data_IF_847388709925
#
_entry.id   IF_847388709925
#
_cell.length_a   1.000
_cell.length_b   1.000
_cell.length_c   1.000
_cell.angle_alpha   90.00
_cell.angle_beta   90.00
_cell.angle_gamma   90.00
#
_symmetry.space_group_name_H-M   'P 1'
#
loop_
_entity.id
_entity.type
_entity.pdbx_description
1 polymer ?
#
# COMPACT_ATOMS: atom_id res chain seq x y z
N UNK A 1 0.94 27.51 -7.45
CA UNK A 1 1.92 26.56 -6.27
C UNK A 1 2.45 25.56 -7.37
N UNK A 2 3.84 24.97 -6.93
CA UNK A 2 4.49 23.86 -7.95
C UNK A 2 4.92 23.17 -6.70
N UNK A 3 4.16 21.71 -6.81
CA UNK A 3 4.28 20.17 -5.60
C UNK A 3 5.69 19.65 -6.41
N UNK A 4 6.45 19.33 -5.64
CA UNK A 4 7.40 18.37 -6.39
C UNK A 4 7.39 17.05 -5.20
N UNK A 5 7.43 15.75 -5.56
CA UNK A 5 7.26 14.64 -5.22
C UNK A 5 8.45 13.89 -5.21
N UNK A 6 8.98 12.89 -4.02
CA UNK A 6 10.30 12.24 -3.75
C UNK A 6 10.28 11.24 -3.61
N UNK A 7 10.68 10.23 -4.04
CA UNK A 7 10.86 8.76 -4.06
C UNK A 7 12.35 7.96 -4.64
N UNK A 8 12.15 7.07 -3.61
CA UNK A 8 13.49 5.63 -3.93
C UNK A 8 13.41 5.36 -5.57
N UNK A 9 12.15 4.79 -5.62
CA UNK A 9 11.98 3.84 -6.63
C UNK A 9 10.57 4.52 -7.64
N UNK A 10 9.79 3.50 -8.74
CA UNK A 10 8.87 3.59 -9.34
C UNK A 10 9.08 2.33 -9.90
N UNK A 11 9.04 1.58 -9.04
CA UNK A 11 9.75 0.01 -9.76
C UNK A 11 8.50 -1.24 -9.07
N UNK A 12 7.05 -0.67 -8.71
CA UNK A 12 5.84 -1.64 -8.60
C UNK A 12 5.80 -1.90 -7.08
N UNK A 13 6.23 -1.11 -5.90
CA UNK A 13 5.47 -0.68 -4.93
C UNK A 13 4.10 -0.19 -4.64
N UNK A 14 3.33 -0.38 -3.76
CA UNK A 14 1.99 -0.21 -3.12
C UNK A 14 2.45 1.70 -2.66
N UNK A 15 3.09 1.86 -2.19
CA UNK A 15 3.51 3.67 -1.75
C UNK A 15 4.04 4.30 -3.17
N UNK A 16 4.98 3.49 -4.20
CA UNK A 16 4.76 3.80 -5.26
C UNK A 16 3.77 4.40 -6.52
N UNK A 17 2.71 3.15 -6.07
CA UNK A 17 1.40 3.34 -7.29
C UNK A 17 0.41 4.73 -6.22
N UNK A 18 0.68 4.71 -5.07
CA UNK A 18 -0.22 5.75 -4.46
C UNK A 18 0.43 7.43 -4.39
N UNK A 19 1.97 7.52 -4.62
CA UNK A 19 2.71 8.36 -5.15
C UNK A 19 1.88 9.34 -6.58
N UNK A 20 2.35 8.16 -7.57
CA UNK A 20 1.78 8.18 -8.87
C UNK A 20 -0.19 8.94 -9.29
N UNK A 21 -0.29 8.06 -8.13
CA UNK A 21 -2.02 8.46 -8.37
C UNK A 21 -2.45 9.74 -7.84
N UNK A 22 -1.55 10.00 -6.74
CA UNK A 22 -1.84 11.52 -6.03
C UNK A 22 -1.08 12.78 -7.05
N UNK A 23 0.03 12.41 -7.40
CA UNK A 23 0.47 13.23 -8.29
C UNK A 23 -0.54 13.39 -9.67
N UNK A 24 -1.01 12.40 -10.14
CA UNK A 24 -1.48 12.66 -11.83
C UNK A 24 -2.83 12.88 -10.86
N UNK A 25 -3.83 12.67 -10.02
CA UNK A 25 -5.17 13.48 -10.00
C UNK A 25 -4.53 14.78 -9.17
N UNK A 26 -3.65 15.56 -9.17
CA UNK A 26 -2.97 16.64 -8.73
C UNK A 26 -3.21 17.33 -9.75
N UNK A 27 -2.23 16.93 -10.99
CA UNK A 27 -2.02 17.51 -12.19
C UNK A 27 -3.57 17.77 -12.89
N UNK A 28 -4.57 16.75 -12.85
CA UNK A 28 -6.25 16.50 -13.62
C UNK A 28 -6.82 17.66 -13.14
N UNK A 29 -6.47 17.70 -12.15
CA UNK A 29 -7.97 18.67 -11.15
C UNK A 29 -6.82 20.02 -11.13
N UNK A 30 -5.59 20.06 -11.83
CA UNK A 30 -5.47 21.79 -11.98
C UNK A 30 -5.00 22.53 -10.45
N UNK A 31 -3.88 21.17 -9.72
CA UNK A 31 -4.11 21.74 -7.88
C UNK A 31 -2.40 22.55 -8.05
N UNK A 32 -1.67 22.55 -9.25
CA UNK A 32 -0.47 23.23 -9.49
C UNK A 32 0.19 22.72 -10.68
N UNK A 33 1.37 23.11 -10.68
CA UNK A 33 2.34 22.05 -11.56
C UNK A 33 2.90 21.04 -10.53
N UNK A 34 3.02 19.72 -11.21
CA UNK A 34 4.27 19.03 -10.55
C UNK A 34 5.23 17.98 -11.58
N UNK A 35 5.79 17.45 -10.32
CA UNK A 35 7.33 16.99 -10.58
C UNK A 35 7.00 15.72 -9.54
N UNK A 36 8.02 14.31 -10.37
CA UNK A 36 8.25 13.63 -9.24
C UNK A 36 9.64 13.30 -9.55
N UNK A 37 10.49 13.06 -8.37
CA UNK A 37 11.83 12.83 -8.50
C UNK A 37 12.10 11.52 -8.10
N UNK A 38 12.94 10.62 -8.81
CA UNK A 38 12.86 9.23 -8.32
C UNK A 38 14.62 9.23 -8.22
N UNK A 39 14.46 8.34 -7.24
CA UNK A 39 16.17 7.64 -7.02
C UNK A 39 16.95 6.96 -8.07
N UNK A 40 16.18 6.70 -9.13
CA UNK A 40 16.54 5.19 -9.81
C UNK A 40 17.37 4.15 -9.31
N UNK A 41 17.00 3.56 -8.77
CA UNK A 41 17.37 1.84 -8.24
C UNK A 41 17.45 0.96 -8.76
N UNK A 42 16.11 1.21 -9.29
CA UNK A 42 15.92 -0.19 -10.12
C UNK A 42 14.68 0.09 -11.48
N UNK A 43 14.56 -1.11 -12.35
CA UNK A 43 13.67 -0.91 -13.51
C UNK A 43 12.47 -0.23 -12.63
N UNK A 44 11.80 0.73 -13.64
CA UNK A 44 10.65 1.47 -13.35
C UNK A 44 9.20 0.62 -14.09
N UNK A 45 8.67 0.51 -13.05
CA UNK A 45 7.18 -0.25 -13.57
C UNK A 45 5.99 0.23 -13.78
N UNK A 46 5.98 2.10 -12.78
CA UNK A 46 4.58 2.55 -13.38
C UNK A 46 4.96 3.67 -14.36
N UNK A 47 4.19 3.59 -15.59
CA UNK A 47 4.27 4.58 -16.12
C UNK A 47 3.81 5.97 -15.86
N UNK A 48 4.19 7.10 -15.60
CA UNK A 48 4.17 8.22 -15.50
C UNK A 48 3.51 9.20 -16.66
N UNK A 49 2.00 9.75 -16.48
CA UNK A 49 1.95 10.76 -17.59
C UNK A 49 3.32 12.12 -17.73
N UNK A 50 3.80 11.84 -18.81
CA UNK A 50 4.98 12.76 -18.83
C UNK A 50 4.36 14.01 -19.47
N UNK A 51 3.73 14.30 -20.10
CA UNK A 51 2.86 15.46 -20.66
C UNK A 51 2.28 16.12 -19.45
N UNK A 52 1.34 15.41 -18.15
CA UNK A 52 1.18 16.43 -16.67
C UNK A 52 2.00 16.66 -15.83
N UNK A 53 2.81 15.69 -15.78
CA UNK A 53 3.92 15.53 -14.64
C UNK A 53 5.66 15.39 -14.87
N UNK A 54 5.88 16.73 -14.68
CA UNK A 54 7.96 16.53 -15.05
C UNK A 54 7.95 15.29 -14.29
N UNK A 55 8.81 14.37 -14.64
CA UNK A 55 9.30 13.40 -14.36
C UNK A 55 11.23 13.80 -14.32
N UNK A 56 11.67 13.67 -12.78
CA UNK A 56 13.16 13.89 -13.06
C UNK A 56 13.97 12.32 -12.36
N UNK A 57 14.83 11.87 -12.81
CA UNK A 57 15.16 10.41 -13.01
C UNK A 57 16.86 10.87 -12.21
N UNK A 58 17.34 10.35 -10.95
CA UNK A 58 18.59 11.02 -10.03
C UNK A 58 19.55 9.04 -10.71
N UNK A 59 20.06 9.26 -11.43
CA UNK A 59 20.92 7.76 -11.82
C UNK A 59 21.95 7.82 -10.92
N UNK A 60 22.21 7.02 -9.67
CA UNK A 60 23.51 6.59 -9.41
C UNK A 60 24.11 5.36 -9.35
N UNK A 61 25.38 5.14 -9.52
CA UNK A 61 25.75 4.49 -10.26
C UNK A 61 26.72 3.07 -8.46
N UNK A 62 26.56 3.68 -7.58
CA UNK A 62 27.37 2.95 -6.52
C UNK A 62 26.22 2.54 -5.11
N UNK A 63 26.79 1.96 -4.27
CA UNK A 63 25.90 1.12 -3.46
C UNK A 63 26.12 1.47 -1.93
N UNK A 64 25.42 1.22 -0.87
CA UNK A 64 26.36 1.73 0.19
C UNK A 64 26.36 3.45 0.78
N UNK A 65 27.44 3.25 1.09
CA UNK A 65 27.64 4.85 1.83
C UNK A 65 28.45 5.73 0.91
N UNK A 66 28.66 5.51 -0.43
CA UNK A 66 29.25 6.11 -1.24
C UNK A 66 27.62 6.70 -2.23
N UNK A 67 26.75 5.87 -2.35
CA UNK A 67 25.37 5.99 -2.99
C UNK A 67 24.45 6.97 -2.16
N UNK A 68 24.98 6.86 -0.99
CA UNK A 68 23.86 7.87 0.05
C UNK A 68 24.59 9.36 -0.32
N UNK A 69 25.59 9.29 0.00
CA UNK A 69 26.58 10.94 -0.91
C UNK A 69 26.07 11.18 -1.57
N UNK A 70 25.99 10.58 -3.03
CA UNK A 70 25.89 10.55 -4.07
C UNK A 70 24.02 11.56 -4.40
N UNK A 71 23.72 10.35 -3.75
CA UNK A 71 21.97 10.95 -3.47
C UNK A 71 21.91 12.01 -2.94
N UNK A 72 22.92 12.39 -1.78
CA UNK A 72 22.38 13.57 -1.44
C UNK A 72 23.09 14.96 -1.97
N UNK A 73 23.92 15.04 -2.54
CA UNK A 73 24.23 16.18 -3.33
C UNK A 73 23.98 16.19 -4.92
N UNK A 74 23.01 14.78 -5.28
CA UNK A 74 22.05 15.34 -6.39
C UNK A 74 20.79 15.69 -6.02
N UNK A 75 20.35 15.41 -4.77
CA UNK A 75 19.17 16.00 -4.55
C UNK A 75 19.32 17.38 -4.02
N UNK A 76 20.34 17.90 -3.42
CA UNK A 76 21.05 18.92 -2.83
C UNK A 76 20.90 19.85 -4.16
N UNK A 77 21.28 19.24 -5.35
CA UNK A 77 21.61 20.18 -6.55
C UNK A 77 20.43 20.29 -7.84
N UNK A 78 19.17 19.54 -7.17
CA UNK A 78 17.79 19.28 -7.53
C UNK A 78 17.24 20.24 -7.12
N UNK A 79 17.17 20.35 -5.88
CA UNK A 79 16.39 21.21 -4.76
C UNK A 79 16.59 22.48 -4.96
N UNK A 80 17.85 23.27 -5.35
CA UNK A 80 18.36 24.39 -5.67
C UNK A 80 17.51 24.83 -7.12
N UNK A 81 18.01 24.03 -8.17
CA UNK A 81 17.27 24.36 -9.10
C UNK A 81 15.44 23.90 -9.25
N UNK A 82 15.00 23.64 -8.28
CA UNK A 82 13.49 23.25 -8.39
C UNK A 82 12.81 24.35 -7.52
N UNK A 83 12.25 24.76 -8.32
CA UNK A 83 10.97 25.85 -7.66
C UNK A 83 9.57 25.39 -7.37
N UNK A 84 9.60 24.24 -6.64
CA UNK A 84 8.94 23.41 -5.72
C UNK A 84 8.48 24.57 -4.36
N UNK A 85 7.33 24.68 -4.40
CA UNK A 85 6.66 25.55 -2.73
C UNK A 85 6.95 24.56 -1.55
N UNK A 86 6.00 23.09 -2.06
CA UNK A 86 5.83 22.35 -1.00
C UNK A 86 6.63 21.32 -1.90
N UNK A 87 7.24 20.50 -0.95
CA UNK A 87 8.05 19.62 -1.11
C UNK A 87 7.26 17.76 -0.38
N UNK A 88 6.99 16.94 -0.77
CA UNK A 88 6.44 16.21 -0.19
C UNK A 88 7.12 14.65 -0.39
N UNK A 89 7.61 14.09 0.31
CA UNK A 89 8.59 12.79 0.56
C UNK A 89 8.04 11.30 0.86
N UNK A 90 8.47 10.16 -0.04
CA UNK A 90 7.62 9.48 0.26
C UNK A 90 8.61 7.65 0.80
N UNK A 91 8.35 7.44 1.77
CA UNK A 91 9.03 6.49 2.60
C UNK A 91 10.65 7.08 2.78
N UNK A 92 10.62 6.53 3.86
CA UNK A 92 11.56 6.65 5.05
C UNK A 92 12.99 7.02 4.70
N UNK A 93 13.69 6.96 4.06
CA UNK A 93 15.38 6.45 3.33
C UNK A 93 14.67 8.13 2.85
N UNK A 94 13.67 7.97 1.68
CA UNK A 94 13.72 9.51 1.23
C UNK A 94 13.17 10.87 2.10
N UNK A 95 12.45 10.44 2.78
CA UNK A 95 12.22 11.19 3.96
C UNK A 95 13.11 11.92 4.37
N UNK A 96 14.35 11.05 5.34
CA UNK A 96 15.52 11.47 5.67
C UNK A 96 16.88 12.53 5.00
N UNK A 97 16.52 12.26 3.72
CA UNK A 97 17.12 12.85 2.86
C UNK A 97 16.86 13.97 2.62
N UNK A 98 15.90 13.96 2.10
CA UNK A 98 15.16 15.53 1.92
C UNK A 98 15.27 16.34 3.07
N UNK A 99 14.86 15.85 4.16
CA UNK A 99 15.08 16.48 5.19
C UNK A 99 16.51 16.69 5.72
N UNK A 100 17.58 16.23 5.57
CA UNK A 100 18.59 16.47 5.71
C UNK A 100 19.22 17.78 4.48
N UNK A 101 19.08 17.25 3.18
CA UNK A 101 18.93 18.39 1.98
C UNK A 101 18.70 20.08 1.87
N UNK A 102 16.98 19.74 3.46
CA UNK A 102 16.61 21.14 3.74
C UNK A 102 16.77 21.48 4.82
N UNK A 103 17.80 21.10 5.86
CA UNK A 103 18.23 21.56 7.10
C UNK A 103 18.48 23.38 7.09
N UNK A 104 19.18 23.94 6.22
CA UNK A 104 19.83 25.10 6.25
C UNK A 104 18.61 25.89 4.87
N UNK A 105 17.38 25.57 4.33
CA UNK A 105 16.62 26.52 3.60
C UNK A 105 15.68 26.27 4.63
N UNK A 106 14.22 27.24 3.79
CA UNK A 106 13.24 27.57 3.81
C UNK A 106 12.14 26.92 3.13
N UNK A 107 12.39 25.38 3.14
CA UNK A 107 11.42 25.09 1.92
C UNK A 107 10.41 24.22 2.69
N UNK A 108 9.54 24.23 2.18
CA UNK A 108 8.22 23.29 3.12
C UNK A 108 7.95 22.09 2.70
N UNK A 109 8.11 20.91 3.53
CA UNK A 109 8.49 19.79 3.20
C UNK A 109 6.85 18.98 4.14
N UNK A 110 7.02 18.13 3.36
CA UNK A 110 5.55 17.06 3.90
C UNK A 110 6.32 16.24 3.57
N UNK A 111 6.63 15.04 4.82
CA UNK A 111 7.19 13.71 4.68
C UNK A 111 6.26 12.55 4.81
N UNK A 112 6.01 11.67 3.99
CA UNK A 112 4.97 10.32 4.23
C UNK A 112 5.49 9.17 4.42
N UNK A 113 5.09 8.31 5.66
CA UNK A 113 5.74 7.40 6.01
C UNK A 113 4.42 6.30 5.76
N UNK A 114 4.80 5.06 5.07
CA UNK A 114 4.39 4.52 4.36
C UNK A 114 4.02 3.17 4.97
N UNK A 115 4.80 2.34 5.99
CA UNK A 115 5.19 1.25 6.57
C UNK A 115 4.68 1.63 7.70
N UNK A 116 4.87 0.46 8.79
CA UNK A 116 4.66 0.29 10.55
C UNK A 116 6.13 1.06 10.55
N UNK A 117 6.57 2.05 11.10
CA UNK A 117 7.90 2.66 11.62
C UNK A 117 8.83 1.82 12.50
N UNK A 118 7.92 1.25 13.22
CA UNK A 118 8.35 0.01 14.30
C UNK A 118 9.25 -1.21 13.49
N UNK A 119 8.58 -1.57 12.65
CA UNK A 119 8.98 -2.48 11.74
C UNK A 119 10.01 -2.51 10.76
N UNK A 120 9.92 -1.18 10.53
CA UNK A 120 10.86 -0.83 9.61
C UNK A 120 12.34 -0.46 9.43
N UNK A 121 12.56 0.13 10.49
CA UNK A 121 13.44 0.42 11.74
C UNK A 121 14.14 0.01 13.24
N UNK A 122 15.53 -0.13 13.34
CA UNK A 122 16.03 -0.41 14.70
C UNK A 122 15.24 0.78 15.53
N UNK A 123 15.10 0.93 16.82
CA UNK A 123 14.80 1.88 17.75
C UNK A 123 15.61 2.54 17.74
N UNK A 124 17.22 2.91 17.15
CA UNK A 124 17.71 3.93 17.24
C UNK A 124 17.60 4.76 16.25
N UNK A 125 17.31 4.44 14.99
CA UNK A 125 16.81 5.20 13.76
C UNK A 125 15.98 5.15 13.91
N UNK A 126 14.56 4.69 14.32
CA UNK A 126 13.58 5.86 14.79
C UNK A 126 13.18 6.95 15.51
N UNK A 127 14.38 6.76 16.34
CA UNK A 127 14.67 8.01 17.18
C UNK A 127 15.19 9.36 16.51
N UNK A 128 16.33 9.01 15.63
CA UNK A 128 16.74 9.71 15.22
C UNK A 128 15.56 10.41 13.84
N UNK A 129 15.13 9.72 13.33
CA UNK A 129 13.98 9.91 12.36
C UNK A 129 13.69 10.97 12.90
N UNK A 130 12.68 10.64 14.26
CA UNK A 130 11.71 11.47 14.40
C UNK A 130 12.06 13.12 15.19
N UNK A 131 13.72 12.88 15.31
CA UNK A 131 14.53 14.30 15.86
C UNK A 131 14.37 15.29 14.22
N UNK A 132 14.70 14.01 13.24
CA UNK A 132 14.95 15.19 12.04
C UNK A 132 13.09 15.15 11.34
N UNK A 133 12.44 14.50 11.97
CA UNK A 133 10.93 14.76 11.02
C UNK A 133 10.28 16.52 12.13
N UNK A 134 11.23 16.83 13.44
CA UNK A 134 10.95 18.18 13.51
C UNK A 134 10.97 19.42 12.49
N UNK A 135 12.00 19.22 12.01
CA UNK A 135 12.31 19.85 10.55
C UNK A 135 10.71 20.06 9.48
N UNK A 136 10.03 18.70 9.49
CA UNK A 136 9.19 18.72 8.46
C UNK A 136 7.79 19.56 9.04
N UNK A 137 7.15 20.38 8.10
CA UNK A 137 6.25 20.50 8.13
C UNK A 137 4.64 20.43 8.97
N UNK A 138 4.47 19.36 7.91
CA UNK A 138 3.45 17.84 8.28
C UNK A 138 3.91 16.17 7.72
N UNK A 139 3.59 15.92 8.21
CA UNK A 139 3.88 14.33 8.58
C UNK A 139 2.62 13.53 8.28
N UNK A 140 2.98 12.44 7.12
CA UNK A 140 1.24 11.70 6.70
C UNK A 140 1.60 10.57 7.06
N UNK A 141 0.43 10.16 8.15
CA UNK A 141 0.34 8.71 7.85
C UNK A 141 -0.85 7.85 7.24
N UNK A 142 -1.34 6.79 7.30
CA UNK A 142 -2.07 5.98 6.61
C UNK A 142 -3.55 6.02 7.63
N UNK A 143 -3.11 5.37 9.17
CA UNK A 143 -3.67 5.40 9.87
C UNK A 143 -3.74 5.96 11.14
N UNK A 144 -4.71 5.88 11.64
CA UNK A 144 -4.74 7.07 13.58
C UNK A 144 -3.41 5.61 14.72
N UNK A 145 -3.70 4.33 14.49
CA UNK A 145 -2.65 3.50 14.57
C UNK A 145 -1.44 4.14 14.49
N UNK A 146 -1.21 3.95 13.55
CA UNK A 146 0.54 4.35 13.02
C UNK A 146 0.56 5.83 13.48
N UNK A 147 -0.18 6.74 13.82
CA UNK A 147 -0.11 8.19 14.82
C UNK A 147 0.31 7.97 16.07
N UNK A 148 -0.05 6.64 16.70
CA UNK A 148 0.36 6.74 17.90
C UNK A 148 1.54 6.06 18.38
N UNK A 149 2.48 5.50 17.12
CA UNK A 149 3.96 5.03 17.75
C UNK A 149 4.78 6.39 17.91
N UNK A 150 3.86 7.47 17.10
CA UNK A 150 5.29 8.66 17.09
C UNK A 150 4.63 9.51 18.62
N UNK A 151 6.25 9.60 19.01
CA UNK A 151 6.52 10.71 20.10
C UNK A 151 5.58 12.08 20.48
N UNK A 152 5.39 12.06 21.34
CA UNK A 152 3.95 13.68 21.73
C UNK A 152 4.72 14.43 21.04
N UNK A 153 5.56 15.13 20.93
CA UNK A 153 6.15 16.55 20.71
C UNK A 153 5.85 16.30 18.88
N UNK A 154 5.50 15.11 18.36
CA UNK A 154 5.39 15.09 16.70
C UNK A 154 4.09 15.30 16.85
N UNK A 155 3.29 14.57 17.56
CA UNK A 155 1.84 14.79 17.12
C UNK A 155 0.71 15.81 16.30
N UNK A 156 1.19 17.06 17.42
CA UNK A 156 0.58 17.97 16.25
C UNK A 156 0.82 18.42 14.87
N UNK A 157 2.04 17.93 14.54
CA UNK A 157 2.57 17.53 13.02
C UNK A 157 1.87 16.52 11.74
N UNK A 158 1.21 15.29 12.93
CA UNK A 158 0.66 13.97 11.96
C UNK A 158 -0.31 14.12 11.81
N UNK A 159 -0.69 14.12 10.59
CA UNK A 159 -2.02 14.13 9.53
C UNK A 159 -2.13 12.71 9.15
N UNK A 160 -3.33 12.25 9.47
CA UNK A 160 -3.64 11.20 9.07
C UNK A 160 -4.66 11.37 7.27
N UNK A 161 -3.74 10.55 6.62
CA UNK A 161 -4.36 10.62 5.49
C UNK A 161 -4.40 9.20 4.31
N UNK A 162 -5.17 8.46 4.42
CA UNK A 162 -5.90 6.87 3.77
C UNK A 162 -5.12 7.02 2.45
N UNK A 163 -4.69 5.64 1.42
CA UNK A 163 -4.57 5.61 0.08
C UNK A 163 -5.40 5.73 -0.71
N UNK A 164 -5.17 6.74 -1.77
CA UNK A 164 -6.41 6.55 -2.70
C UNK A 164 -6.42 5.59 -3.08
N UNK A 165 -8.12 5.38 -3.57
CA UNK A 165 -8.31 3.95 -4.52
C UNK A 165 -8.47 5.02 -5.68
N UNK A 166 -7.88 4.66 -6.93
CA UNK A 166 -8.26 5.52 -8.12
C UNK A 166 -9.33 4.69 -8.83
N UNK A 167 -10.86 4.83 -8.17
CA UNK A 167 -11.97 4.52 -8.53
C UNK A 167 -12.31 4.65 -10.23
N UNK A 168 -11.65 5.55 -11.18
CA UNK A 168 -12.13 5.74 -12.39
C UNK A 168 -11.18 4.99 -13.42
N UNK A 169 -10.10 4.58 -12.63
CA UNK A 169 -8.87 3.55 -13.32
C UNK A 169 -9.90 2.55 -13.41
N UNK A 170 -9.86 2.12 -12.29
CA UNK A 170 -10.40 0.30 -11.89
C UNK A 170 -11.60 -0.22 -12.39
N UNK A 171 -12.43 0.90 -12.43
CA UNK A 171 -14.20 1.09 -12.88
C UNK A 171 -13.86 0.06 -13.78
N UNK A 172 -13.17 0.17 -15.12
CA UNK A 172 -12.78 -0.82 -16.36
C UNK A 172 -12.15 -1.83 -16.19
N UNK A 173 -11.57 -2.08 -14.97
CA UNK A 173 -10.93 -3.41 -14.63
C UNK A 173 -12.12 -4.69 -13.98
N UNK A 174 -13.63 -3.94 -13.22
CA UNK A 174 -14.33 -4.52 -13.44
C UNK A 174 -14.87 -5.88 -14.11
N UNK A 175 -14.98 -7.21 -13.94
CA UNK A 175 -15.27 -8.19 -14.85
C UNK A 175 -16.22 -9.05 -13.70
N UNK A 176 -17.63 -8.82 -13.45
CA UNK A 176 -18.63 -9.23 -12.57
C UNK A 176 -19.79 -10.32 -13.48
N UNK A 177 -19.58 -11.54 -13.56
CA UNK A 177 -20.29 -12.44 -14.64
C UNK A 177 -21.35 -13.07 -13.68
N UNK A 178 -21.13 -12.64 -12.35
CA UNK A 178 -21.65 -13.21 -11.00
C UNK A 178 -21.24 -13.27 -9.96
N UNK A 179 -21.79 -13.93 -9.08
CA UNK A 179 -21.21 -14.58 -7.75
C UNK A 179 -21.12 -16.02 -7.74
N UNK A 180 -20.35 -16.94 -6.87
CA UNK A 180 -19.98 -18.39 -7.08
C UNK A 180 -19.08 -18.62 -7.83
N UNK A 181 -18.14 -17.96 -8.16
CA UNK A 181 -17.05 -18.44 -9.21
C UNK A 181 -16.36 -19.43 -8.67
N UNK A 182 -16.64 -19.80 -6.72
CA UNK A 182 -15.82 -20.96 -6.18
C UNK A 182 -14.24 -20.48 -5.75
N UNK A 183 -13.63 -19.06 -5.89
CA UNK A 183 -12.35 -18.31 -6.27
C UNK A 183 -12.14 -17.94 -4.94
N UNK A 184 -11.13 -18.30 -4.17
CA UNK A 184 -10.24 -17.56 -2.74
C UNK A 184 -8.99 -17.19 -3.95
N UNK A 185 -8.81 -15.83 -3.54
CA UNK A 185 -8.02 -14.85 -4.01
C UNK A 185 -7.07 -14.52 -2.89
N UNK A 186 -5.94 -14.40 -2.82
CA UNK A 186 -4.67 -13.38 -1.75
C UNK A 186 -3.50 -13.25 -3.25
N UNK A 187 -2.92 -11.89 -2.80
CA UNK A 187 -2.25 -11.34 -3.80
C UNK A 187 -1.20 -10.43 -2.71
N UNK A 188 0.16 -10.71 -2.99
CA UNK A 188 1.21 -10.15 -2.41
C UNK A 188 2.42 -10.34 -2.44
N UNK A 189 3.83 -9.89 -2.10
CA UNK A 189 5.05 -10.35 -2.20
C UNK A 189 4.69 -12.02 -1.89
N UNK A 190 5.41 -12.66 -2.48
CA UNK A 190 5.95 -13.91 -1.87
C UNK A 190 7.15 -13.80 -0.69
N UNK A 191 6.99 -12.68 0.28
CA UNK A 191 7.79 -12.93 1.79
C UNK A 191 7.51 -13.36 2.70
N UNK A 192 8.23 -13.45 3.84
CA UNK A 192 8.09 -13.92 5.38
C UNK A 192 6.97 -13.21 5.32
N UNK A 193 6.63 -12.15 5.41
CA UNK A 193 5.63 -10.81 5.72
C UNK A 193 4.45 -11.39 5.45
N UNK A 194 3.77 -12.01 4.13
CA UNK A 194 2.35 -12.05 4.16
C UNK A 194 2.05 -13.44 4.30
N UNK A 195 2.59 -14.03 5.41
CA UNK A 195 2.13 -15.54 5.61
C UNK A 195 1.54 -16.66 4.60
N UNK A 196 1.25 -16.36 3.89
CA UNK A 196 1.10 -17.52 2.78
C UNK A 196 0.90 -18.55 3.47
N UNK A 197 1.69 -19.64 4.12
CA UNK A 197 1.70 -20.61 4.73
C UNK A 197 0.63 -20.70 5.38
N UNK A 198 0.20 -20.24 6.41
CA UNK A 198 -1.07 -20.21 6.88
C UNK A 198 -2.84 -20.07 6.28
N UNK A 199 -2.45 -19.19 5.25
CA UNK A 199 -3.54 -19.32 4.56
C UNK A 199 -3.47 -20.85 3.78
N UNK A 200 -2.88 -21.20 2.73
CA UNK A 200 -2.68 -22.68 2.16
C UNK A 200 -3.14 -24.01 3.39
N UNK A 201 -2.56 -24.11 4.75
CA UNK A 201 -2.48 -24.87 5.60
C UNK A 201 -4.30 -24.81 6.02
N UNK A 202 -4.68 -23.34 6.01
CA UNK A 202 -6.22 -23.29 6.44
C UNK A 202 -6.74 -23.67 5.21
N UNK A 203 -6.33 -23.75 4.25
CA UNK A 203 -7.17 -23.77 2.72
C UNK A 203 -7.17 -25.68 2.79
N UNK A 204 -6.38 -26.25 2.89
CA UNK A 204 -5.82 -27.76 3.10
C UNK A 204 -6.84 -28.33 3.72
N UNK A 205 -7.08 -28.02 4.66
CA UNK A 205 -8.16 -28.52 5.18
C UNK A 205 -10.06 -28.29 4.68
N UNK A 206 -9.80 -27.78 4.18
CA UNK A 206 -11.05 -26.86 3.71
C UNK A 206 -11.36 -28.10 2.43
N UNK A 207 -10.37 -27.98 1.51
CA UNK A 207 -10.19 -28.20 0.44
C UNK A 207 -10.67 -29.75 0.41
N UNK A 208 -10.83 -30.91 1.29
CA UNK A 208 -11.39 -32.31 1.69
C UNK A 208 -12.39 -32.31 1.78
N UNK A 209 -12.82 -31.39 1.88
CA UNK A 209 -15.05 -31.40 1.79
C UNK A 209 -15.11 -30.32 0.67
N UNK A 210 -14.42 -29.26 0.37
CA UNK A 210 -14.88 -28.57 -0.64
C UNK A 210 -14.12 -28.50 -2.00
N UNK A 211 -13.68 -29.55 -2.59
CA UNK A 211 -12.77 -29.62 -3.37
C UNK A 211 -12.88 -28.64 -4.61
N UNK A 212 -13.99 -28.41 -5.13
CA UNK A 212 -14.19 -27.15 -6.51
C UNK A 212 -13.88 -26.42 -6.07
N UNK A 213 -13.71 -25.92 -5.12
CA UNK A 213 -13.15 -24.16 -4.49
C UNK A 213 -11.42 -24.02 -4.93
N UNK A 214 -11.06 -23.08 -5.64
CA UNK A 214 -9.80 -22.95 -5.79
C UNK A 214 -9.22 -21.86 -5.02
N UNK A 215 -7.73 -21.69 -4.95
CA UNK A 215 -7.00 -20.70 -4.07
C UNK A 215 -6.06 -20.13 -5.36
N UNK A 216 -6.13 -19.00 -5.92
CA UNK A 216 -5.17 -18.52 -6.46
C UNK A 216 -4.14 -17.22 -5.69
N UNK A 217 -3.09 -17.43 -5.96
CA UNK A 217 -1.92 -16.41 -5.41
C UNK A 217 -1.09 -16.05 -6.12
N UNK A 218 -1.73 -14.85 -6.23
CA UNK A 218 -0.97 -13.44 -6.77
C UNK A 218 0.46 -13.00 -6.83
N UNK A 219 1.94 -12.82 -6.93
CA UNK A 219 2.62 -12.29 -6.95
C UNK A 219 4.04 -12.77 -7.02
N UNK A 220 5.23 -12.41 -7.01
CA UNK A 220 6.43 -13.01 -6.71
C UNK A 220 7.08 -12.98 -5.88
N UNK A 221 8.23 -13.49 -5.26
CA UNK A 221 9.39 -13.36 -4.15
C UNK A 221 10.21 -14.60 -3.60
N UNK A 222 11.27 -14.53 -2.90
CA UNK A 222 12.10 -14.87 -2.73
C UNK A 222 11.29 -16.49 -1.91
N UNK A 223 10.05 -16.55 -1.56
CA UNK A 223 9.56 -17.86 -0.76
C UNK A 223 8.53 -18.48 -1.79
N UNK A 224 8.81 -18.15 -3.24
CA UNK A 224 8.14 -18.92 -4.11
C UNK A 224 8.32 -20.22 -4.01
N UNK A 225 9.71 -21.27 -4.01
CA UNK A 225 10.05 -22.13 -3.96
C UNK A 225 9.58 -23.02 -2.65
N UNK A 226 9.39 -22.31 -1.40
CA UNK A 226 9.50 -23.13 -0.20
C UNK A 226 7.75 -22.97 -0.39
N UNK A 227 7.00 -22.25 -0.54
CA UNK A 227 5.33 -22.12 -0.73
C UNK A 227 4.96 -23.12 -1.70
N UNK A 228 5.77 -23.24 -3.06
CA UNK A 228 4.99 -24.61 -4.10
C UNK A 228 5.57 -25.85 -3.27
N UNK A 229 6.67 -25.98 -2.62
CA UNK A 229 7.06 -27.17 -1.84
C UNK A 229 5.81 -27.38 -0.86
N UNK A 230 5.37 -26.04 -0.01
CA UNK A 230 4.58 -26.47 0.67
C UNK A 230 2.62 -27.23 0.26
N UNK A 231 2.88 -26.68 -1.08
CA UNK A 231 1.31 -26.64 -2.03
C UNK A 231 1.29 -28.22 -2.48
N UNK A 232 2.38 -28.98 -2.73
CA UNK A 232 3.02 -29.89 -3.25
C UNK A 232 3.05 -31.11 -1.90
N UNK A 233 3.37 -30.96 -1.04
CA UNK A 233 3.36 -31.76 0.28
C UNK A 233 2.20 -31.97 0.81
N UNK A 234 1.18 -31.25 0.54
CA UNK A 234 0.12 -31.02 1.10
C UNK A 234 -1.30 -31.51 -0.10
N UNK A 235 -0.80 -32.16 -1.20
CA UNK A 235 -1.26 -32.36 -2.21
C UNK A 235 -2.55 -31.84 -2.91
N UNK A 236 -2.02 -30.23 -2.75
CA UNK A 236 -2.91 -29.51 -3.47
C UNK A 236 -2.76 -28.90 -4.78
N UNK A 237 -1.89 -29.05 -5.75
CA UNK A 237 -1.23 -28.81 -6.63
C UNK A 237 -2.46 -28.39 -8.07
N UNK A 238 -3.87 -29.32 -7.89
CA UNK A 238 -5.34 -29.48 -8.63
C UNK A 238 -5.71 -27.85 -8.16
N UNK A 239 -5.80 -27.57 -6.95
CA UNK A 239 -6.77 -26.57 -6.39
C UNK A 239 -6.04 -25.25 -5.97
N UNK A 240 -4.83 -25.29 -5.76
CA UNK A 240 -4.10 -24.23 -5.16
C UNK A 240 -2.70 -23.87 -6.86
N UNK A 241 -2.95 -22.69 -6.75
CA UNK A 241 -1.89 -21.97 -8.21
C UNK A 241 -0.92 -20.89 -7.64
N UNK A 242 -0.23 -21.09 -7.77
CA UNK A 242 0.85 -19.61 -7.76
C UNK A 242 0.73 -19.36 -9.20
N UNK A 243 0.19 -18.01 -9.33
CA UNK A 243 -0.64 -17.48 -11.04
C UNK A 243 0.66 -16.71 -10.98
N UNK A 244 1.99 -15.55 -10.70
CA UNK A 244 2.71 -14.84 -10.67
C UNK A 244 2.38 -13.17 -10.43
N UNK A 245 2.67 -12.84 -11.00
CA UNK A 245 2.18 -10.98 -11.32
C UNK A 245 0.87 -11.17 -12.64
N UNK A 246 0.17 -10.01 -11.68
CA UNK A 246 -0.83 -9.86 -13.02
C UNK A 246 -0.87 -7.97 -13.00
N UNK A 247 -0.94 -8.06 -14.47
CA UNK A 247 -1.06 -6.27 -14.56
C UNK A 247 -2.40 -5.48 -14.20
N UNK A 248 -3.54 -6.91 -14.45
CA UNK A 248 -4.60 -6.71 -13.82
C UNK A 248 -5.59 -7.07 -12.57
N UNK A 249 -4.75 -6.68 -11.24
CA UNK A 249 -5.28 -7.22 -9.81
C UNK A 249 -6.89 -7.47 -9.63
N UNK A 250 -7.19 -6.15 -9.58
CA UNK A 250 -9.13 -5.81 -9.68
C UNK A 250 -9.90 -6.77 -10.49
N UNK A 251 -9.56 -6.88 -11.59
CA UNK A 251 -9.92 -7.70 -12.71
C UNK A 251 -10.01 -9.39 -11.98
N UNK A 252 -9.01 -9.70 -11.39
CA UNK A 252 -9.12 -10.82 -11.33
C UNK A 252 -9.61 -11.37 -9.24
N UNK A 253 -9.69 -10.44 -8.86
CA UNK A 253 -10.21 -10.00 -7.70
C UNK A 253 -11.87 -9.95 -8.14
N UNK A 254 -12.25 -9.18 -9.28
CA UNK A 254 -13.79 -9.25 -9.48
C UNK A 254 -14.08 -10.92 -9.66
N UNK A 255 -13.41 -11.09 -10.54
CA UNK A 255 -13.75 -12.71 -10.77
C UNK A 255 -13.87 -13.33 -9.42
N UNK A 256 -13.39 -13.14 -8.01
CA UNK A 256 -13.38 -14.03 -7.11
C UNK A 256 -14.03 -13.79 -6.01
N UNK A 257 -14.88 -14.51 -5.58
CA UNK A 257 -15.63 -14.59 -4.55
C UNK A 257 -15.16 -13.57 -2.90
N UNK A 258 -13.84 -14.86 -2.55
CA UNK A 258 -13.35 -14.68 -1.34
C UNK A 258 -11.55 -13.69 -1.61
N UNK A 259 -11.18 -12.92 -0.96
CA UNK A 259 -10.52 -12.73 -1.32
C UNK A 259 -9.69 -12.67 0.82
N UNK A 260 -8.15 -13.09 0.70
CA UNK A 260 -7.56 -13.47 1.95
C UNK A 260 -6.19 -12.21 1.98
N UNK A 261 -6.20 -11.55 2.95
CA UNK A 261 -4.59 -10.92 3.51
C UNK A 261 -4.25 -11.72 4.75
N UNK A 262 -3.12 -12.54 4.87
CA UNK A 262 -3.03 -13.57 6.12
C UNK A 262 -1.49 -12.79 6.55
N UNK A 263 -0.84 -11.59 5.68
CA UNK A 263 -0.12 -10.95 6.54
C UNK A 263 -0.20 -10.54 8.40
N UNK A 264 1.27 -10.80 8.23
CA UNK A 264 1.91 -10.58 9.84
C UNK A 264 1.51 -8.77 10.52
N UNK A 265 1.96 -8.51 9.71
CA UNK A 265 2.26 -6.85 9.61
C UNK A 265 1.52 -5.76 8.47
N UNK A 266 1.10 -4.29 8.07
CA UNK A 266 0.67 -3.83 7.44
C UNK A 266 1.34 -2.53 7.79
N UNK A 267 1.29 -1.33 6.60
CA UNK A 267 0.92 -0.34 6.81
C UNK A 267 -0.63 0.43 6.61
N UNK A 268 -1.02 0.05 5.09
CA UNK A 268 -2.20 0.43 4.62
C UNK A 268 -2.20 -0.94 3.86
N UNK A 269 -2.62 -1.89 4.05
CA UNK A 269 -2.91 -2.65 2.77
C UNK A 269 -3.61 -2.33 1.79
N UNK A 270 -2.97 -1.66 0.78
CA UNK A 270 -3.67 -1.11 -0.49
C UNK A 270 -4.55 -2.38 -1.13
N UNK A 271 -3.78 -3.97 -1.28
CA UNK A 271 -4.53 -4.68 -1.83
C UNK A 271 -6.09 -5.61 -1.31
N UNK A 272 -5.95 -4.97 -0.08
CA UNK A 272 -7.43 -5.43 1.00
C UNK A 272 -8.25 -4.22 0.07
N UNK A 273 -7.95 -2.98 -0.27
CA UNK A 273 -8.88 -2.30 -0.16
C UNK A 273 -9.52 -2.02 -1.91
N UNK A 274 -8.20 -2.50 -2.55
CA UNK A 274 -8.72 -3.14 -4.27
C UNK A 274 -9.65 -4.34 -3.96
N UNK A 275 -9.19 -5.44 -3.40
CA UNK A 275 -10.42 -6.53 -2.97
C UNK A 275 -12.00 -6.19 -2.55
N UNK A 276 -12.08 -5.25 -1.67
CA UNK A 276 -13.07 -4.91 -1.17
C UNK A 276 -13.89 -3.64 -2.18
N UNK A 277 -13.31 -3.07 -2.84
CA UNK A 277 -13.77 -2.34 -4.26
C UNK A 277 -14.28 -3.33 -5.32
N UNK A 278 -13.50 -4.11 -5.54
CA UNK A 278 -13.73 -5.66 -6.34
C UNK A 278 -15.39 -6.49 -5.94
N UNK A 279 -15.73 -6.24 -4.51
CA UNK A 279 -16.59 -6.57 -3.57
C UNK A 279 -16.53 -7.67 -3.21
N UNK A 280 -15.16 -8.73 -3.45
CA UNK A 280 -14.99 -9.70 -2.77
C UNK A 280 -14.87 -9.97 -1.37
N UNK A 281 -15.58 -10.89 -0.82
CA UNK A 281 -15.99 -10.83 0.70
C UNK A 281 -14.32 -10.97 1.71
N UNK A 282 -14.20 -10.19 2.10
CA UNK A 282 -12.81 -10.11 2.77
C UNK A 282 -12.47 -10.58 4.18
N UNK A 283 -11.42 -11.63 4.57
CA UNK A 283 -10.95 -11.99 5.39
C UNK A 283 -9.43 -11.58 5.74
N UNK A 284 -9.29 -10.70 6.64
CA UNK A 284 -7.79 -10.48 7.22
C UNK A 284 -6.94 -11.18 7.87
N UNK A 285 -5.85 -11.44 8.45
CA UNK A 285 -5.25 -11.07 9.91
C UNK A 285 -5.43 -9.87 10.41
N UNK A 286 -5.62 -10.05 11.83
CA UNK A 286 -5.92 -8.65 12.75
C UNK A 286 -3.82 -8.25 13.05
N UNK A 287 -3.49 -7.88 11.84
CA UNK A 287 -2.45 -7.34 12.29
C UNK A 287 -2.09 -6.15 12.32
N UNK A 288 -1.50 -5.45 13.01
CA UNK A 288 -0.90 -3.78 13.76
C UNK A 288 -1.35 -3.13 12.80
N UNK A 289 -2.19 -2.44 12.56
CA UNK A 289 -2.14 -0.55 11.68
C UNK A 289 -2.80 -1.65 10.33
N UNK A 290 -3.80 -1.04 9.56
CA UNK A 290 -4.28 -0.90 8.61
C UNK A 290 -5.90 -1.85 8.65
N UNK A 291 -5.75 -3.61 7.82
CA UNK A 291 -7.05 -4.04 8.58
C UNK A 291 -8.36 -3.73 9.49
N UNK A 292 -8.09 -2.97 10.84
CA UNK A 292 -9.07 -2.41 11.36
C UNK A 292 -9.92 -1.05 11.03
N UNK A 293 -8.69 -0.23 10.47
CA UNK A 293 -9.40 0.52 10.21
C UNK A 293 -10.43 0.53 8.66
N UNK A 294 -10.56 -1.00 7.73
CA UNK A 294 -11.08 -1.45 7.03
C UNK A 294 -12.10 -1.96 7.01
N UNK A 295 -11.64 -2.91 7.62
CA UNK A 295 -12.60 -3.74 8.56
C UNK A 295 -13.22 -3.83 9.42
N UNK A 296 -15.01 -3.70 9.55
CA UNK A 296 -15.78 -3.98 10.93
C UNK A 296 -15.76 -5.59 10.78
N UNK A 297 -15.80 -6.00 12.23
CA UNK A 297 -16.37 -7.89 12.15
C UNK A 297 -17.68 -8.14 11.35
N UNK A 298 -17.95 -8.59 10.68
CA UNK A 298 -18.96 -9.28 10.52
C UNK A 298 -19.43 -8.86 9.78
N UNK A 299 -19.48 -7.31 9.43
CA UNK A 299 -20.05 -6.69 8.71
C UNK A 299 -19.46 -5.93 7.42
N UNK A 300 -18.61 -6.10 6.56
CA UNK A 300 -17.91 -5.84 5.74
C UNK A 300 -16.79 -7.02 5.42
N UNK A 301 -16.38 -7.69 6.37
CA UNK A 301 -15.10 -8.27 6.41
C UNK A 301 -15.34 -9.07 7.54
N UNK A 302 -14.09 -10.28 7.71
CA UNK A 302 -13.75 -10.91 9.07
C UNK A 302 -12.35 -10.76 9.17
N UNK A 303 -11.89 -10.61 10.30
CA UNK A 303 -10.54 -10.48 11.19
C UNK A 303 -10.54 -11.84 11.50
N UNK A 304 -9.45 -12.41 11.77
CA UNK A 304 -8.55 -13.47 12.46
C UNK A 304 -7.09 -13.22 12.85
N UNK A 305 -7.02 -13.69 14.09
CA UNK A 305 -5.64 -13.63 14.58
C UNK A 305 -4.62 -13.83 13.86
N UNK A 306 -3.56 -13.65 13.95
CA UNK A 306 -2.17 -13.52 12.85
C UNK A 306 -1.44 -14.72 13.01
N UNK A 307 -1.59 -15.78 12.19
CA UNK A 307 -0.69 -17.18 12.29
C UNK A 307 -1.82 -18.23 12.88
N UNK A 308 -3.25 -17.59 12.88
CA UNK A 308 -4.50 -19.09 13.67
C UNK A 308 -4.62 -19.49 12.09
N UNK A 309 -4.29 -20.48 11.74
CA UNK A 309 -4.83 -21.87 11.04
C UNK A 309 -6.32 -21.80 11.20
N UNK A 310 -6.75 -22.15 12.62
CA UNK A 310 -8.19 -22.62 12.82
C UNK A 310 -8.96 -21.85 12.73
N UNK A 311 -8.77 -20.32 12.94
CA UNK A 311 -9.38 -19.33 12.73
C UNK A 311 -9.74 -18.77 11.46
N UNK A 312 -8.58 -19.07 10.74
CA UNK A 312 -8.78 -18.66 9.43
C UNK A 312 -9.65 -19.66 8.55
N UNK A 313 -9.18 -21.14 8.81
CA UNK A 313 -10.10 -21.99 7.98
C UNK A 313 -11.93 -21.96 8.55
N UNK A 314 -11.60 -21.27 9.92
CA UNK A 314 -13.26 -21.06 10.27
C UNK A 314 -13.97 -19.86 9.25
N UNK A 315 -13.48 -19.04 9.57
CA UNK A 315 -14.14 -17.50 8.45
C UNK A 315 -13.88 -17.71 6.77
N UNK A 316 -13.01 -18.58 6.23
CA UNK A 316 -13.19 -19.31 5.12
C UNK A 316 -14.72 -19.92 5.00
N UNK A 317 -14.41 -21.23 6.07
CA UNK A 317 -15.73 -22.06 5.54
C UNK A 317 -17.00 -21.26 6.23
N UNK A 318 -17.41 -19.87 6.78
CA UNK A 318 -18.12 -19.56 7.02
C UNK A 318 -18.44 -18.87 5.54
N UNK A 319 -17.96 -17.71 5.04
CA UNK A 319 -18.12 -17.80 3.37
C UNK A 319 -18.27 -18.23 2.30
N UNK A 320 -17.72 -20.06 2.67
CA UNK A 320 -18.15 -20.90 1.38
C UNK A 320 -19.15 -21.54 1.65
N UNK A 321 -19.88 -21.65 2.95
CA UNK A 321 -20.61 -22.44 3.23
C UNK A 321 -22.24 -21.45 2.83
N UNK A 322 -22.04 -20.10 3.33
CA UNK A 322 -22.99 -18.58 2.99
C UNK A 322 -22.97 -17.97 1.90
N UNK A 323 -23.44 -18.13 0.95
CA UNK A 323 -23.64 -17.40 -0.02
C UNK A 323 -24.19 -15.85 0.36
N UNK A 324 -25.21 -15.90 0.35
CA UNK A 324 -25.82 -14.35 1.75
C UNK A 324 -25.00 -13.79 2.30
N UNK A 325 -24.19 -14.25 3.05
CA UNK A 325 -23.51 -13.58 4.10
C UNK A 325 -22.25 -13.39 3.21
N UNK A 326 -21.87 -13.91 2.19
CA UNK A 326 -20.43 -14.06 1.55
C UNK A 326 -20.71 -12.15 0.94
N UNK A 327 -22.16 -12.38 -0.05
CA UNK A 327 -22.05 -11.13 -1.01
C UNK A 327 -22.75 -9.92 -0.09
N UNK A 328 -23.31 -10.13 1.00
CA UNK A 328 -23.72 -9.49 1.78
C UNK A 328 -22.50 -8.29 2.06
N UNK A 329 -21.23 -9.15 2.63
CA UNK A 329 -20.00 -8.50 2.88
C UNK A 329 -19.24 -8.28 1.91
N UNK A 330 -18.88 -8.49 0.80
CA UNK A 330 -18.85 -8.16 0.13
C UNK A 330 -19.24 -6.58 -0.90
N UNK A 331 -20.63 -6.74 -0.60
CA UNK A 331 -21.71 -5.27 -1.10
C UNK A 331 -21.01 -3.97 0.03
N UNK A 332 -20.70 -4.78 1.02
CA UNK A 332 -20.48 -3.60 2.20
C UNK A 332 -19.22 -3.39 2.28
N UNK A 333 -18.33 -4.31 1.80
CA UNK A 333 -16.99 -3.95 2.25
C UNK A 333 -16.86 -2.66 0.34
N UNK A 334 -17.54 -2.84 -0.71
CA UNK A 334 -17.15 -1.93 -1.67
C UNK A 334 -17.87 -0.54 -0.92
N UNK A 335 -19.11 -0.45 0.10
CA UNK A 335 -19.53 1.22 0.32
C UNK A 335 -18.43 1.49 1.32
N UNK A 336 -17.73 0.58 2.00
CA UNK A 336 -16.59 1.23 3.18
C UNK A 336 -15.72 1.55 2.29
N UNK A 337 -15.51 1.70 1.58
CA UNK A 337 -14.08 1.92 0.41
C UNK A 337 -14.19 3.50 -0.65
N UNK A 338 -15.42 3.28 -0.50
CA UNK A 338 -16.12 4.76 -1.05
C UNK A 338 -15.84 5.91 -0.31
N UNK A 339 -14.84 6.06 0.79
CA UNK A 339 -14.23 7.31 1.11
C UNK A 339 -12.93 7.24 0.89
N UNK A 340 -11.96 5.81 -0.05
CA UNK A 340 -11.35 6.33 -0.31
C UNK A 340 -11.03 6.70 -1.65
N UNK A 341 -11.58 6.38 -2.28
CA UNK A 341 -11.94 7.11 -3.81
C UNK A 341 -11.00 8.51 -4.04
N UNK A 342 -10.14 8.53 -5.26
CA UNK A 342 -9.15 9.37 -5.63
C UNK A 342 -9.45 10.85 -5.17
N UNK A 343 -11.01 11.40 -5.28
CA UNK A 343 -11.67 12.41 -5.25
C UNK A 343 -11.81 13.18 -4.06
N UNK A 344 -12.04 12.36 -2.95
CA UNK A 344 -12.22 12.50 -1.90
C UNK A 344 -10.75 12.80 -0.88
N UNK A 345 -10.07 11.95 -1.29
CA UNK A 345 -8.60 12.20 -0.51
C UNK A 345 -7.74 13.08 -1.09
N UNK A 346 -8.19 13.48 -2.67
CA UNK A 346 -7.31 14.57 -3.13
C UNK A 346 -8.15 15.94 -2.47
N UNK A 347 -8.86 16.08 -1.56
CA UNK A 347 -9.90 16.69 -1.11
C UNK A 347 -8.90 16.94 0.42
N UNK A 348 -8.66 15.67 1.29
CA UNK A 348 -7.44 16.43 2.51
C UNK A 348 -6.06 16.03 1.62
N UNK A 349 -5.54 16.17 0.59
CA UNK A 349 -4.10 16.45 0.62
C UNK A 349 -4.30 18.13 -0.39
N UNK A 350 -4.75 18.89 -0.80
CA UNK A 350 -5.03 19.53 -0.81
C UNK A 350 -5.34 20.90 -0.08
N UNK A 351 -6.01 20.22 0.72
CA UNK A 351 -6.44 21.51 2.11
C UNK A 351 -4.62 21.42 3.10
N UNK A 352 -4.20 20.14 3.16
CA UNK A 352 -3.03 20.24 3.55
C UNK A 352 -2.19 20.92 3.02
N UNK A 353 -1.98 20.89 1.90
CA UNK A 353 -0.79 21.51 0.80
C UNK A 353 -0.95 22.83 0.69
N UNK A 354 -2.40 23.39 1.11
CA UNK A 354 -2.72 24.84 0.71
C UNK A 354 -2.36 25.57 2.26
N UNK A 355 -2.84 24.49 3.39
CA UNK A 355 -2.17 25.38 4.77
C UNK A 355 -0.55 25.28 4.96
N UNK A 356 0.13 24.29 4.14
CA UNK A 356 1.61 24.64 4.18
C UNK A 356 1.88 25.50 3.68
N UNK A 357 1.06 25.84 1.98
CA UNK A 357 1.87 26.37 1.10
C UNK A 357 1.87 28.07 1.86
N UNK A 358 0.34 28.10 2.82
CA UNK A 358 0.22 29.39 3.18
C UNK A 358 1.10 30.40 4.43
N UNK A 359 1.17 29.33 4.99
CA UNK A 359 2.02 29.61 6.07
C UNK A 359 3.42 30.04 6.03
N UNK A 360 3.51 31.36 6.18
CA UNK A 360 4.78 31.97 6.49
C UNK A 360 5.54 31.73 7.75
#
# INVERSE_FOLDING_TARGET
MRVGFFISSLSGGGAEKVLITIAQSMADNNIGSVSITSLEKRPQFYQVDEEKVELYKIKNKHTGIRAFWEDFISIRKHIKNDNAEVMISFLSRCNLLLLLCCLFNNRKIIVCDRNNPLKEHSRVIFWLSCLLYKRANRIVVQTNQIKTFYPRFLQKKIVVIENPIDNHKLQNELCRDGYNTKRVISMGRLEPQKDFETLIKAFAEINKQFSDWKLDIYGTGEKQEIIQKLIDDLNLTSTVCLCGRTEKPVMEMSKSDIFVLSSYYEGFPNVLCEAMYAGCACISTDCVSGPRELIEQKLNGTLVPIGDVSKMKQALLTYIKNEDIRQKNGKNAQRTVERLYVNNIMKKWRELIEQVGENK
#
